data_IF_510863506732
#
_entry.id   IF_510863506732
#
_cell.length_a   1.000
_cell.length_b   1.000
_cell.length_c   1.000
_cell.angle_alpha   90.00
_cell.angle_beta   90.00
_cell.angle_gamma   90.00
#
_symmetry.space_group_name_H-M   'P 1'
#
loop_
_entity.id
_entity.type
_entity.pdbx_description
1 polymer ?
#
# COMPACT_ATOMS: atom_id res chain seq x y z
N UNK A 1 0.76 13.40 23.90
CA UNK A 1 0.82 13.62 22.16
C UNK A 1 0.32 12.30 21.66
N UNK A 2 -0.37 12.68 20.50
CA UNK A 2 -1.24 11.38 19.86
C UNK A 2 0.26 10.55 19.13
N UNK A 3 0.08 9.22 18.96
CA UNK A 3 1.27 8.41 18.65
C UNK A 3 1.24 8.77 17.26
N UNK A 4 2.11 9.16 16.49
CA UNK A 4 2.42 9.57 14.96
C UNK A 4 1.95 8.25 14.08
N UNK A 5 1.26 7.58 13.43
CA UNK A 5 0.96 6.54 12.50
C UNK A 5 1.96 6.76 12.17
N UNK A 6 2.93 5.51 11.44
CA UNK A 6 3.42 5.23 10.24
C UNK A 6 3.22 4.59 9.34
N UNK A 7 3.38 4.93 8.07
CA UNK A 7 3.01 4.23 6.68
C UNK A 7 3.83 3.13 6.20
N UNK A 8 3.53 2.15 5.22
CA UNK A 8 3.71 1.28 5.19
C UNK A 8 4.99 2.18 4.14
N UNK A 9 4.89 2.85 3.11
CA UNK A 9 6.42 3.74 2.41
C UNK A 9 7.05 3.81 3.46
N UNK A 10 6.89 4.77 4.89
CA UNK A 10 8.25 5.10 6.10
C UNK A 10 8.22 4.03 6.46
N UNK A 11 7.94 2.83 6.42
CA UNK A 11 7.93 1.50 7.56
C UNK A 11 9.68 1.35 6.48
N UNK A 12 9.05 0.66 4.94
CA UNK A 12 9.90 0.70 4.12
C UNK A 12 11.57 1.49 4.12
N UNK A 13 11.06 2.58 4.23
CA UNK A 13 12.12 3.80 4.44
C UNK A 13 13.17 3.20 5.60
N UNK A 14 12.27 3.02 6.33
CA UNK A 14 13.05 3.00 7.81
C UNK A 14 13.98 1.95 7.90
N UNK A 15 13.22 0.74 7.37
CA UNK A 15 14.39 -0.28 7.00
C UNK A 15 15.29 -0.29 6.09
N UNK A 16 15.82 0.36 5.44
CA UNK A 16 16.83 0.87 4.93
C UNK A 16 17.86 1.81 5.72
N UNK A 17 17.39 2.76 6.03
CA UNK A 17 17.64 3.38 6.44
C UNK A 17 17.33 4.57 7.75
N UNK A 18 17.19 4.54 9.11
CA UNK A 18 16.65 5.06 10.22
C UNK A 18 16.74 6.93 9.82
N UNK A 19 17.96 7.26 9.47
CA UNK A 19 18.41 8.50 9.02
C UNK A 19 17.40 9.07 8.37
N UNK A 20 17.31 8.49 6.75
CA UNK A 20 16.68 8.77 5.76
C UNK A 20 15.05 8.57 5.84
N UNK A 21 15.05 7.60 7.39
CA UNK A 21 13.11 7.86 7.76
C UNK A 21 13.16 9.34 8.15
N UNK A 22 13.80 10.27 9.10
CA UNK A 22 13.97 11.11 9.55
C UNK A 22 14.20 12.11 8.68
N UNK A 23 14.90 12.13 7.61
CA UNK A 23 15.22 13.21 6.75
C UNK A 23 13.68 13.42 6.23
N UNK A 24 12.94 12.30 5.67
CA UNK A 24 11.59 12.10 5.04
C UNK A 24 10.75 12.77 5.77
N UNK A 25 10.82 12.39 7.30
CA UNK A 25 9.22 13.22 7.38
C UNK A 25 9.85 14.89 8.23
N UNK A 26 10.99 14.99 8.67
CA UNK A 26 11.29 16.46 8.97
C UNK A 26 12.04 17.25 8.20
N UNK A 27 12.82 16.78 7.23
CA UNK A 27 13.62 17.69 6.32
C UNK A 27 13.61 17.50 4.84
N UNK A 28 11.77 17.34 4.35
CA UNK A 28 11.48 17.25 2.63
C UNK A 28 12.34 18.15 1.95
N UNK A 29 12.75 18.96 2.24
CA UNK A 29 13.68 20.43 2.04
C UNK A 29 14.82 19.64 1.16
N UNK A 30 15.35 19.07 1.74
CA UNK A 30 16.92 18.17 1.63
C UNK A 30 16.97 16.76 0.91
N UNK A 31 15.51 16.44 0.31
CA UNK A 31 15.34 15.30 -0.66
C UNK A 31 15.75 15.75 -2.05
N UNK A 32 16.53 14.84 -2.75
CA UNK A 32 16.85 15.34 -4.31
C UNK A 32 15.63 15.43 -5.26
N UNK A 33 15.41 16.40 -6.09
CA UNK A 33 14.66 15.88 -7.02
C UNK A 33 14.50 14.35 -7.60
N UNK A 34 13.30 13.97 -8.04
CA UNK A 34 13.06 12.54 -8.83
C UNK A 34 14.19 12.56 -10.15
N UNK A 35 14.56 11.85 -9.92
CA UNK A 35 14.97 11.74 -11.34
C UNK A 35 14.58 11.04 -12.37
N UNK A 36 14.46 11.76 -13.59
CA UNK A 36 13.41 11.25 -14.84
C UNK A 36 13.51 9.36 -15.11
N UNK A 37 14.52 8.70 -14.96
CA UNK A 37 14.32 7.45 -15.01
C UNK A 37 13.78 6.85 -13.96
N UNK A 38 13.33 7.36 -12.66
CA UNK A 38 13.18 6.74 -11.19
C UNK A 38 10.93 7.12 -11.71
N UNK A 39 11.41 8.39 -12.30
CA UNK A 39 10.05 8.65 -12.54
C UNK A 39 9.27 7.82 -13.40
N UNK A 40 9.96 6.96 -14.77
CA UNK A 40 9.62 6.27 -15.12
C UNK A 40 9.13 5.02 -14.61
N UNK A 41 9.96 4.21 -13.74
CA UNK A 41 9.81 3.56 -12.91
C UNK A 41 8.33 3.22 -11.71
N UNK A 42 8.21 5.15 -11.55
CA UNK A 42 6.74 4.71 -11.15
C UNK A 42 5.65 5.02 -11.75
N UNK A 43 6.00 5.00 -13.09
CA UNK A 43 4.59 5.67 -14.28
C UNK A 43 4.66 3.86 -14.67
N UNK A 44 5.57 2.78 -15.03
CA UNK A 44 5.36 1.62 -14.93
C UNK A 44 4.44 0.99 -13.98
N UNK A 45 5.07 1.18 -12.41
CA UNK A 45 4.52 0.75 -11.38
C UNK A 45 2.93 1.30 -11.57
N UNK A 46 2.28 1.98 -11.92
CA UNK A 46 1.20 2.79 -12.13
C UNK A 46 0.38 1.95 -12.88
N UNK A 47 0.89 1.43 -14.17
CA UNK A 47 0.43 0.99 -15.46
C UNK A 47 0.06 -0.84 -15.06
N UNK A 48 0.96 -0.93 -14.28
CA UNK A 48 0.80 -2.64 -13.91
C UNK A 48 -0.09 -3.29 -13.15
N UNK A 49 -0.11 -1.96 -11.79
CA UNK A 49 -1.47 -1.87 -10.76
C UNK A 49 -2.52 -1.73 -11.93
N UNK A 50 -2.71 -0.65 -12.71
CA UNK A 50 -4.09 -0.53 -12.91
C UNK A 50 -4.28 -2.19 -14.18
N UNK A 51 -3.18 -2.58 -14.84
CA UNK A 51 -3.68 -4.20 -15.13
C UNK A 51 -3.93 -5.19 -14.36
N UNK A 52 -3.35 -4.83 -12.86
CA UNK A 52 -3.73 -5.72 -11.95
C UNK A 52 -5.40 -5.63 -11.71
N UNK A 53 -5.88 -4.29 -11.80
CA UNK A 53 -7.43 -4.21 -11.60
C UNK A 53 -8.03 -5.10 -12.91
N UNK A 54 -7.63 -5.15 -13.99
CA UNK A 54 -8.36 -5.56 -15.07
C UNK A 54 -8.56 -7.64 -14.86
N UNK A 55 -7.05 -7.99 -14.68
CA UNK A 55 -6.75 -9.15 -14.04
C UNK A 55 -7.91 -9.49 -12.73
N UNK A 56 -7.91 -9.33 -12.18
CA UNK A 56 -8.56 -9.70 -10.49
C UNK A 56 -9.98 -8.63 -10.97
N UNK A 57 -10.84 -9.34 -12.12
CA UNK A 57 -12.17 -8.40 -11.98
C UNK A 57 -13.52 -8.74 -10.88
N UNK A 58 -14.25 -7.61 -11.29
CA UNK A 58 -15.00 -6.83 -10.64
C UNK A 58 -14.76 -6.72 -8.96
N UNK A 59 -13.95 -6.23 -9.10
CA UNK A 59 -13.53 -5.68 -7.61
C UNK A 59 -13.29 -3.78 -7.48
N UNK A 60 -13.91 -3.25 -6.11
CA UNK A 60 -14.35 -2.45 -5.81
C UNK A 60 -13.04 -1.31 -5.52
N UNK A 61 -13.06 -0.17 -5.48
CA UNK A 61 -11.64 1.05 -5.53
C UNK A 61 -12.34 1.47 -4.37
N UNK A 62 -11.11 1.46 -3.80
CA UNK A 62 -11.12 2.45 -2.33
C UNK A 62 -10.14 4.03 -2.80
N UNK A 63 -11.40 5.11 -3.60
CA UNK A 63 -10.65 5.98 -4.08
C UNK A 63 -10.29 7.47 -3.35
N UNK A 64 -10.08 6.69 -2.45
CA UNK A 64 -9.39 8.09 -1.62
C UNK A 64 -7.65 8.38 -1.52
N UNK A 65 -7.61 8.99 -1.12
CA UNK A 65 -6.01 10.30 -1.35
C UNK A 65 -5.66 9.62 0.25
N UNK A 66 -4.35 9.89 0.21
CA UNK A 66 -3.09 9.96 1.78
C UNK A 66 -3.94 10.68 2.58
N UNK A 67 -4.37 12.30 1.75
CA UNK A 67 -5.37 12.70 3.22
C UNK A 67 -6.70 12.33 3.92
N UNK A 68 -7.52 11.37 3.11
CA UNK A 68 -8.72 10.81 3.42
C UNK A 68 -8.56 9.42 4.09
N UNK A 69 -7.30 9.21 4.73
CA UNK A 69 -7.23 7.56 5.02
C UNK A 69 -8.32 7.20 6.57
N UNK A 70 -9.25 8.20 7.36
CA UNK A 70 -10.25 7.53 7.82
C UNK A 70 -11.03 6.88 7.13
N UNK A 71 -11.51 7.84 6.26
CA UNK A 71 -12.79 7.53 5.10
C UNK A 71 -12.14 6.37 4.62
N UNK A 72 -11.05 6.17 3.84
CA UNK A 72 -10.60 4.99 3.34
C UNK A 72 -10.87 3.61 4.19
N UNK A 73 -10.53 3.90 5.23
CA UNK A 73 -10.14 2.99 6.10
C UNK A 73 -11.92 2.60 6.04
N UNK A 74 -12.64 2.80 6.57
CA UNK A 74 -14.25 3.09 6.74
C UNK A 74 -15.03 2.51 5.51
N UNK A 75 -14.46 3.01 4.48
CA UNK A 75 -14.83 2.56 2.70
C UNK A 75 -14.42 0.84 2.70
N UNK A 76 -13.37 0.01 3.20
CA UNK A 76 -12.79 -1.02 3.11
C UNK A 76 -13.45 -1.71 3.86
N UNK A 77 -13.35 -1.30 5.36
CA UNK A 77 -14.72 -2.37 6.43
C UNK A 77 -16.29 -2.55 6.30
N UNK A 78 -16.73 -1.31 5.50
CA UNK A 78 -18.22 -1.62 4.73
C UNK A 78 -17.86 -2.27 3.59
N UNK A 79 -16.85 -2.09 2.23
CA UNK A 79 -16.93 -3.19 1.56
C UNK A 79 -16.76 -4.63 1.77
N UNK A 80 -16.00 -4.79 2.61
CA UNK A 80 -15.97 -6.42 3.59
C UNK A 80 -17.39 -6.67 4.13
N UNK A 81 -18.15 -6.06 4.85
CA UNK A 81 -19.06 -6.31 5.03
C UNK A 81 -20.23 -6.37 4.31
N UNK A 82 -20.50 -6.02 3.54
CA UNK A 82 -21.33 -6.47 2.24
C UNK A 82 -20.86 -7.60 1.15
N UNK A 83 -19.80 -8.02 1.44
CA UNK A 83 -19.14 -9.52 0.97
C UNK A 83 -18.61 -8.98 -0.61
N UNK A 84 -17.97 -8.04 -1.03
CA UNK A 84 -17.49 -7.89 -1.69
C UNK A 84 -16.45 -8.64 -1.61
N UNK A 85 -16.27 -9.42 -2.82
CA UNK A 85 -15.39 -10.65 -3.04
C UNK A 85 -13.49 -10.00 -3.65
N UNK A 86 -13.77 -8.90 -4.09
CA UNK A 86 -12.00 -8.21 -4.42
C UNK A 86 -12.11 -6.44 -4.51
N UNK A 87 -11.61 -6.13 -3.81
CA UNK A 87 -11.18 -4.91 -3.09
C UNK A 87 -9.82 -4.22 -3.61
N UNK A 88 -9.95 -3.48 -4.56
CA UNK A 88 -8.32 -2.29 -4.55
C UNK A 88 -8.36 -1.55 -3.89
N UNK A 89 -7.10 -1.27 -3.63
CA UNK A 89 -6.17 -0.01 -2.79
C UNK A 89 -6.98 -0.30 -1.51
N UNK A 90 -7.23 -1.47 -0.79
CA UNK A 90 -7.70 -1.33 0.37
C UNK A 90 -7.09 -1.40 2.02
N UNK A 91 -7.86 -0.43 2.89
CA UNK A 91 -6.53 0.75 3.62
C UNK A 91 -6.47 0.11 4.83
N UNK A 92 -6.08 0.12 6.26
CA UNK A 92 -6.00 -0.61 7.06
C UNK A 92 -5.29 0.08 8.14
N UNK A 93 -5.40 0.13 9.57
CA UNK A 93 -4.75 0.54 10.18
C UNK A 93 -5.14 -0.11 11.75
N UNK A 94 -3.47 -0.58 12.32
CA UNK A 94 -3.63 -1.32 13.26
C UNK A 94 -2.41 -0.70 14.13
N UNK A 95 -2.35 -0.77 15.06
CA UNK A 95 -0.88 -0.25 16.18
C UNK A 95 -0.55 0.88 15.82
N UNK A 96 -0.91 1.82 15.08
CA UNK A 96 -0.47 3.05 14.60
C UNK A 96 0.62 3.06 13.32
N UNK A 97 0.25 1.60 12.53
CA UNK A 97 0.93 1.27 11.39
C UNK A 97 -0.59 1.60 10.65
N UNK A 98 -0.16 1.97 9.41
CA UNK A 98 -1.28 2.29 8.12
C UNK A 98 -0.54 1.62 7.12
N UNK A 99 -1.49 1.12 6.47
CA UNK A 99 -1.12 -0.01 4.95
C UNK A 99 -2.33 -0.07 4.08
N UNK A 100 -1.71 0.24 2.77
CA UNK A 100 -2.63 0.00 1.56
C UNK A 100 -2.70 -1.34 0.43
N UNK A 101 -3.09 -1.94 0.59
CA UNK A 101 -3.16 -3.37 -0.12
C UNK A 101 -3.52 -2.75 -1.45
N UNK A 102 -2.62 -3.57 -2.59
CA UNK A 102 -3.16 -3.15 -4.23
C UNK A 102 -4.14 -3.38 -4.50
N UNK A 103 -4.17 -5.41 -4.33
CA UNK A 103 -5.42 -6.44 -4.00
C UNK A 103 -6.01 -6.94 -2.98
N UNK A 104 -7.18 -6.98 -2.41
CA UNK A 104 -7.51 -8.03 -1.12
C UNK A 104 -7.96 -8.91 -2.46
N UNK A 105 -8.31 -10.12 -2.21
CA UNK A 105 -9.40 -11.27 -3.08
C UNK A 105 -9.87 -12.28 -1.85
N UNK A 106 -10.95 -12.48 -1.80
CA UNK A 106 -11.76 -13.40 -0.91
C UNK A 106 -11.61 -14.78 -1.37
N UNK A 107 -11.54 -15.50 -0.65
CA UNK A 107 -10.89 -17.23 -0.48
C UNK A 107 -12.83 -17.67 -0.73
N UNK A 108 -12.83 -18.87 -1.77
CA UNK A 108 -14.37 -19.37 -1.07
C UNK A 108 -14.19 -19.78 0.36
N UNK A 109 -13.02 -20.24 1.41
CA UNK A 109 -13.23 -20.94 3.09
C UNK A 109 -13.70 -19.04 3.33
N UNK A 110 -13.71 -18.00 3.15
CA UNK A 110 -13.80 -17.19 3.73
C UNK A 110 -12.83 -16.35 4.36
N UNK A 111 -11.27 -16.98 3.78
CA UNK A 111 -10.26 -16.21 4.20
C UNK A 111 -9.93 -15.00 3.19
N UNK A 112 -8.77 -14.15 3.25
CA UNK A 112 -8.48 -12.96 2.40
C UNK A 112 -7.28 -13.65 1.74
N UNK A 113 -6.74 -13.60 0.80
CA UNK A 113 -5.32 -13.16 -0.01
C UNK A 113 -5.16 -12.17 -0.07
N UNK A 114 -3.88 -11.14 0.20
CA UNK A 114 -3.13 -9.97 0.28
C UNK A 114 -2.00 -10.24 -0.95
N UNK A 115 -2.48 -9.52 -2.03
CA UNK A 115 -1.69 -9.76 -3.51
C UNK A 115 -1.25 -7.85 -3.04
N UNK A 116 0.30 -8.10 -3.35
CA UNK A 116 0.96 -6.58 -3.82
C UNK A 116 1.75 -7.05 -4.92
N UNK A 117 1.22 -6.00 -6.24
CA UNK A 117 1.62 -5.88 -7.38
C UNK A 117 2.69 -5.34 -7.45
N UNK A 118 3.67 -5.60 -8.72
CA UNK A 118 5.52 -5.13 -8.57
C UNK A 118 5.57 -5.15 -9.75
N UNK A 119 6.08 -4.12 -10.66
CA UNK A 119 6.47 -4.03 -11.98
C UNK A 119 7.84 -4.86 -12.10
N UNK A 120 8.02 -5.91 -11.65
CA UNK A 120 9.82 -6.58 -11.89
C UNK A 120 9.08 -7.92 -12.53
N UNK A 121 9.83 -8.89 -12.79
CA UNK A 121 9.97 -9.95 -13.69
C UNK A 121 9.84 -11.33 -12.31
N UNK A 122 10.26 -11.00 -11.46
CA UNK A 122 11.09 -11.62 -10.14
C UNK A 122 11.05 -11.19 -8.63
N UNK A 123 10.39 -11.73 -7.66
CA UNK A 123 10.84 -11.67 -6.35
C UNK A 123 11.67 -10.91 -5.80
N UNK A 124 11.83 -10.20 -5.20
CA UNK A 124 12.74 -9.48 -4.62
C UNK A 124 13.22 -9.59 -3.33
N UNK A 125 14.23 -9.39 -2.39
CA UNK A 125 14.27 -9.33 -0.53
C UNK A 125 13.54 -8.18 -0.24
N UNK A 126 13.31 -7.10 -0.44
CA UNK A 126 12.50 -5.97 -0.21
C UNK A 126 11.03 -6.19 -0.52
N UNK A 127 10.30 -7.24 -1.39
CA UNK A 127 9.02 -7.33 -1.39
C UNK A 127 8.59 -7.85 0.12
N UNK A 128 9.32 -9.01 0.75
CA UNK A 128 9.09 -9.68 1.69
C UNK A 128 8.60 -8.96 2.89
N UNK A 129 9.30 -7.90 3.47
CA UNK A 129 9.32 -7.00 4.36
C UNK A 129 8.00 -5.99 4.12
N UNK A 130 7.76 -5.23 2.80
CA UNK A 130 6.58 -4.88 2.31
C UNK A 130 4.84 -5.16 2.17
N UNK A 131 5.35 -6.72 1.95
CA UNK A 131 3.95 -7.95 2.42
C UNK A 131 3.82 -7.94 3.83
N UNK A 132 4.59 -8.68 4.38
CA UNK A 132 4.81 -8.72 6.16
C UNK A 132 4.28 -7.70 6.70
N UNK A 133 4.61 -5.90 6.70
CA UNK A 133 4.00 -5.20 6.83
C UNK A 133 2.06 -4.99 6.83
N UNK A 134 2.14 -5.42 5.80
CA UNK A 134 0.71 -5.58 5.30
C UNK A 134 -0.50 -6.28 6.44
N UNK A 135 0.44 -7.77 6.39
CA UNK A 135 -0.63 -9.06 7.09
C UNK A 135 -0.59 -8.60 8.84
N UNK A 136 0.69 -7.91 8.73
CA UNK A 136 0.70 -7.55 10.38
C UNK A 136 -0.86 -6.75 10.65
N UNK A 137 -0.76 -5.61 9.52
CA UNK A 137 -1.90 -4.93 10.03
C UNK A 137 -3.68 -5.25 9.77
#
# INVERSE_FOLDING_TARGET
MAAKSISKSQYMIGLQCVKRLWLYNYRKDLMPAIPPAQQLLFNQGTEVGELAHKYFRNGKLVAYDHTQLPQAIEETKNLIRNGTEVIYEGTFGFNNVLVRCDVLEKNKNGSWNLIEVKSTTNVHDEHYPDTAIQKYV
#
